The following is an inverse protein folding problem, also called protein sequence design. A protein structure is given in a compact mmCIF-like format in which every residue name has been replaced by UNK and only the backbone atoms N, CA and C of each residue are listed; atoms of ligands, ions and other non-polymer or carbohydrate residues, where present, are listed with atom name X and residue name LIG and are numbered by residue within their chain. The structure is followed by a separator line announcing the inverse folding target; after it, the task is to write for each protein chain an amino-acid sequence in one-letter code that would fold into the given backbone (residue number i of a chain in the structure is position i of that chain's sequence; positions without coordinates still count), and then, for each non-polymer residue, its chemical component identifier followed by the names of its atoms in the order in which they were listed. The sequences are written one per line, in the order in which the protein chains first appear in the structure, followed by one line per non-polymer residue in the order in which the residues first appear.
data_IF_103886920470
#
_entry.id   IF_103886920470
#
_cell.length_a   1.000
_cell.length_b   1.000
_cell.length_c   1.000
_cell.angle_alpha   90.00
_cell.angle_beta   90.00
_cell.angle_gamma   90.00
#
_symmetry.space_group_name_H-M   'P 1'
#
loop_
_entity.id
_entity.type
_entity.pdbx_description
1 polymer ?
#
# COMPACT_ATOMS: atom_id res chain seq x y z
N UNK A 1 48.46 -51.21 -10.54
CA UNK A 1 49.84 -50.09 -10.40
C UNK A 1 49.62 -48.91 -11.10
N UNK A 2 49.79 -47.66 -10.39
CA UNK A 2 49.75 -46.59 -11.06
C UNK A 2 49.58 -45.63 -9.67
N UNK A 3 49.78 -45.02 -9.10
CA UNK A 3 49.95 -43.80 -8.25
C UNK A 3 49.99 -42.42 -9.24
N UNK A 4 49.04 -41.39 -9.04
CA UNK A 4 49.42 -40.22 -9.52
C UNK A 4 48.82 -39.32 -8.18
N UNK A 5 49.46 -38.59 -7.54
CA UNK A 5 49.70 -37.54 -6.56
C UNK A 5 50.07 -36.44 -7.21
N UNK A 6 49.24 -35.18 -7.53
CA UNK A 6 49.50 -33.76 -7.53
C UNK A 6 48.99 -32.81 -7.42
N UNK A 7 48.83 -32.36 -5.96
CA UNK A 7 48.88 -31.09 -5.24
C UNK A 7 48.32 -29.60 -6.30
N UNK A 8 47.34 -29.31 -5.47
CA UNK A 8 47.34 -27.79 -5.06
C UNK A 8 46.74 -26.81 -5.92
N UNK A 9 45.17 -26.29 -5.99
CA UNK A 9 44.91 -24.72 -6.35
C UNK A 9 43.86 -24.46 -5.96
N UNK A 10 43.78 -24.20 -4.53
CA UNK A 10 42.45 -23.61 -4.25
C UNK A 10 42.65 -22.32 -4.82
N UNK A 11 41.67 -21.57 -5.30
CA UNK A 11 40.90 -20.50 -6.06
C UNK A 11 39.33 -20.45 -5.19
N UNK A 12 39.29 -19.43 -4.20
CA UNK A 12 38.08 -18.96 -3.56
C UNK A 12 38.28 -18.03 -4.77
N UNK A 13 36.59 -17.96 -5.44
CA UNK A 13 36.20 -16.76 -6.13
C UNK A 13 34.72 -17.46 -5.85
N UNK A 14 34.29 -16.45 -4.61
CA UNK A 14 32.56 -16.65 -4.02
C UNK A 14 32.71 -15.22 -5.13
N UNK A 15 31.65 -15.30 -5.98
CA UNK A 15 30.82 -14.56 -6.37
C UNK A 15 29.90 -14.50 -6.04
N UNK A 16 29.53 -13.59 -4.66
CA UNK A 16 28.12 -12.80 -3.77
C UNK A 16 27.34 -11.98 -5.07
N UNK A 17 26.54 -12.82 -5.60
CA UNK A 17 25.78 -12.06 -6.87
C UNK A 17 24.79 -11.91 -5.65
N UNK A 18 24.94 -11.30 -4.94
CA UNK A 18 23.20 -10.84 -4.21
C UNK A 18 22.54 -10.01 -5.32
N UNK A 19 21.45 -10.80 -5.97
CA UNK A 19 20.24 -10.80 -6.60
C UNK A 19 19.08 -9.99 -5.35
N UNK A 20 19.03 -8.75 -5.55
CA UNK A 20 17.56 -7.98 -4.86
C UNK A 20 16.75 -8.87 -5.78
N UNK A 21 16.01 -9.71 -5.00
CA UNK A 21 14.74 -10.30 -5.88
C UNK A 21 13.31 -8.93 -5.32
N UNK A 22 13.33 -8.59 -6.34
CA UNK A 22 11.62 -7.69 -6.82
C UNK A 22 10.42 -9.22 -6.07
N UNK A 23 10.60 -9.83 -5.21
CA UNK A 23 9.68 -10.86 -5.22
C UNK A 23 8.03 -10.14 -4.22
N UNK A 24 7.24 -10.06 -5.49
CA UNK A 24 5.91 -9.77 -5.09
C UNK A 24 5.07 -10.29 -5.96
N UNK A 25 5.34 -10.46 -7.41
CA UNK A 25 4.69 -11.40 -8.38
C UNK A 25 4.58 -12.63 -8.29
N UNK A 26 5.80 -13.18 -8.23
CA UNK A 26 6.38 -14.92 -8.27
C UNK A 26 5.58 -15.54 -7.02
N UNK A 27 5.19 -14.89 -6.03
CA UNK A 27 5.31 -16.03 -4.92
C UNK A 27 3.66 -15.77 -4.83
N UNK A 28 2.56 -15.10 -5.37
CA UNK A 28 1.73 -14.79 -5.40
C UNK A 28 0.75 -16.35 -6.64
N UNK A 29 1.34 -16.36 -7.43
CA UNK A 29 1.10 -17.30 -8.93
C UNK A 29 1.60 -18.27 -8.29
N UNK A 30 3.06 -18.76 -7.35
CA UNK A 30 3.23 -20.16 -6.93
C UNK A 30 1.96 -20.32 -5.80
N UNK A 31 1.61 -19.33 -4.97
CA UNK A 31 0.64 -19.56 -3.87
C UNK A 31 -0.65 -20.32 -4.54
N UNK A 32 -0.65 -19.26 -5.94
CA UNK A 32 -2.13 -19.79 -6.52
C UNK A 32 -1.96 -21.16 -6.72
N UNK A 33 -1.09 -21.60 -7.78
CA UNK A 33 -0.91 -22.70 -8.19
C UNK A 33 -0.93 -23.72 -7.32
N UNK A 34 0.05 -24.05 -6.23
CA UNK A 34 0.08 -24.76 -5.13
C UNK A 34 -1.81 -24.76 -4.44
N UNK A 35 -2.43 -23.82 -4.30
CA UNK A 35 -3.59 -23.72 -3.76
C UNK A 35 -4.70 -24.55 -4.57
N UNK A 36 -4.58 -24.22 -5.73
CA UNK A 36 -5.33 -25.06 -6.82
C UNK A 36 -5.58 -26.41 -6.68
N UNK A 37 -4.16 -26.57 -6.81
CA UNK A 37 -3.67 -28.31 -7.08
C UNK A 37 -4.17 -28.87 -5.54
N UNK A 38 -4.09 -28.64 -4.56
CA UNK A 38 -4.91 -29.17 -3.29
C UNK A 38 -6.39 -28.95 -3.12
N UNK A 39 -7.02 -28.45 -3.49
CA UNK A 39 -8.44 -28.41 -3.60
C UNK A 39 -9.15 -27.41 -3.00
N UNK A 40 -7.85 -26.24 -2.62
CA UNK A 40 -8.63 -25.10 -1.07
C UNK A 40 -8.69 -24.42 -1.77
N UNK A 41 -8.62 -24.24 -3.55
CA UNK A 41 -9.05 -22.59 -3.72
C UNK A 41 -10.41 -22.95 -4.67
N UNK A 42 -11.44 -23.37 -3.87
CA UNK A 42 -12.65 -24.04 -4.71
C UNK A 42 -13.30 -22.58 -4.84
N UNK A 43 -13.13 -21.55 -3.87
CA UNK A 43 -13.95 -20.37 -3.83
C UNK A 43 -13.05 -19.02 -3.28
N UNK A 44 -11.67 -19.21 -3.37
CA UNK A 44 -10.78 -17.83 -2.99
C UNK A 44 -10.78 -16.80 -4.20
N UNK A 45 -10.80 -15.65 -3.79
CA UNK A 45 -10.74 -14.57 -4.37
C UNK A 45 -9.57 -13.63 -4.27
N UNK A 46 -9.05 -12.47 -4.70
CA UNK A 46 -8.05 -11.71 -4.29
C UNK A 46 -8.80 -10.26 -4.50
N UNK A 47 -8.45 -9.63 -3.42
CA UNK A 47 -8.69 -8.26 -3.48
C UNK A 47 -8.02 -7.48 -2.79
N UNK A 48 -8.08 -5.82 -3.45
CA UNK A 48 -7.25 -4.89 -2.98
C UNK A 48 -8.14 -3.58 -2.27
N UNK A 49 -7.71 -3.56 -0.96
CA UNK A 49 -7.84 -3.03 0.03
C UNK A 49 -7.40 -1.53 0.01
N UNK A 50 -8.34 -0.25 -0.35
CA UNK A 50 -7.90 1.19 -0.18
C UNK A 50 -8.37 1.66 1.24
N UNK A 51 -7.22 2.57 1.38
CA UNK A 51 -7.34 2.92 2.91
C UNK A 51 -7.73 4.79 2.61
N UNK A 52 -8.66 5.08 3.53
CA UNK A 52 -8.45 6.52 3.37
C UNK A 52 -8.95 6.54 5.13
N UNK A 53 -8.98 8.44 5.56
CA UNK A 53 -8.96 8.46 6.84
C UNK A 53 -9.86 10.06 6.84
N UNK A 54 -10.23 10.25 8.12
CA UNK A 54 -10.67 11.78 7.91
C UNK A 54 -11.02 12.13 9.47
N UNK A 55 -10.80 13.16 9.52
CA UNK A 55 -10.55 13.97 10.84
C UNK A 55 -9.86 13.12 12.16
N UNK A 56 -9.06 12.92 11.76
CA UNK A 56 -7.27 12.62 12.41
C UNK A 56 -7.30 14.02 13.14
N UNK A 57 -7.21 13.46 14.32
CA UNK A 57 -6.54 14.44 15.39
C UNK A 57 -5.27 14.91 15.22
N UNK A 58 -4.48 16.12 15.14
CA UNK A 58 -3.41 17.10 14.88
C UNK A 58 -2.92 16.55 16.31
N UNK A 59 -1.86 15.81 16.44
CA UNK A 59 -1.15 15.64 17.50
C UNK A 59 0.49 16.48 17.73
N UNK A 60 0.61 17.48 16.55
CA UNK A 60 1.99 18.22 16.15
C UNK A 60 1.28 19.31 17.16
N UNK A 61 1.99 20.12 17.71
CA UNK A 61 2.19 21.35 18.31
C UNK A 61 2.50 22.40 17.06
N UNK A 62 2.28 22.73 15.96
CA UNK A 62 2.94 23.41 15.19
C UNK A 62 2.94 22.81 13.33
N UNK A 63 2.38 21.91 13.44
CA UNK A 63 2.34 21.13 11.95
C UNK A 63 1.45 20.26 12.43
N UNK A 64 1.19 19.45 10.76
CA UNK A 64 -0.07 19.02 11.07
C UNK A 64 0.30 17.50 11.19
N UNK A 65 -0.62 16.28 11.16
CA UNK A 65 0.13 14.63 11.43
C UNK A 65 0.28 14.30 10.22
N UNK A 66 1.44 13.52 9.94
CA UNK A 66 1.87 12.58 8.93
C UNK A 66 1.45 11.14 9.09
N UNK A 67 0.31 11.02 8.85
CA UNK A 67 -0.82 9.66 9.20
C UNK A 67 0.27 8.61 8.01
N UNK A 68 0.66 7.26 8.75
CA UNK A 68 0.17 6.18 8.24
C UNK A 68 -0.68 5.06 8.57
N UNK A 69 -1.14 4.28 7.47
CA UNK A 69 -1.45 3.34 7.83
C UNK A 69 -1.10 1.39 8.20
N UNK A 70 -1.77 1.06 9.16
CA UNK A 70 -1.22 -0.51 9.13
C UNK A 70 -2.04 -1.61 9.00
N UNK A 71 -2.19 -2.47 8.12
CA UNK A 71 -3.48 -3.22 8.16
C UNK A 71 -2.78 -4.51 8.38
N UNK A 72 -3.40 -5.32 9.68
CA UNK A 72 -3.28 -6.49 10.38
C UNK A 72 -4.58 -7.78 10.14
N UNK A 73 -4.23 -8.87 10.35
CA UNK A 73 -4.72 -9.89 9.85
C UNK A 73 -4.39 -11.03 11.03
N UNK A 74 -5.86 -11.59 11.29
CA UNK A 74 -5.88 -12.91 12.42
C UNK A 74 -5.87 -13.91 11.88
N UNK A 75 -5.23 -15.18 11.58
CA UNK A 75 -5.31 -16.00 10.62
C UNK A 75 -5.91 -17.38 11.89
N UNK A 76 -6.29 -17.35 12.78
CA UNK A 76 -6.39 -18.13 13.64
C UNK A 76 -7.64 -17.45 14.68
N UNK A 77 -8.54 -18.53 15.13
CA UNK A 77 -9.48 -17.59 16.14
C UNK A 77 -8.79 -17.00 17.30
N UNK A 78 -8.91 -15.94 18.10
CA UNK A 78 -8.25 -15.71 19.01
C UNK A 78 -6.61 -15.45 18.98
N UNK A 79 -5.88 -15.77 18.13
CA UNK A 79 -4.66 -15.96 17.79
C UNK A 79 -3.99 -14.12 17.60
N UNK A 80 -2.79 -14.44 17.51
CA UNK A 80 -2.06 -13.17 16.87
C UNK A 80 -2.21 -12.29 16.25
N UNK A 81 -2.42 -10.66 16.18
CA UNK A 81 -3.04 -9.83 14.70
C UNK A 81 -0.81 -9.88 14.13
N UNK A 82 -1.22 -10.34 12.84
CA UNK A 82 -0.17 -10.75 11.75
C UNK A 82 0.05 -9.21 11.09
N UNK A 83 1.18 -8.88 10.94
CA UNK A 83 1.23 -7.66 9.65
C UNK A 83 0.84 -8.31 8.72
N UNK A 84 -0.04 -7.85 7.51
CA UNK A 84 -0.25 -7.87 5.98
C UNK A 84 0.77 -6.75 5.62
N UNK A 85 0.70 -5.21 5.58
CA UNK A 85 1.49 -4.25 5.39
C UNK A 85 1.49 -2.99 5.79
N UNK A 86 1.60 -1.79 5.04
CA UNK A 86 1.98 -0.32 5.46
C UNK A 86 1.77 0.10 4.44
N UNK A 87 0.67 1.25 4.39
CA UNK A 87 0.95 2.33 3.21
C UNK A 87 2.01 3.41 3.35
N UNK A 88 2.17 4.41 2.61
CA UNK A 88 3.68 5.22 2.33
C UNK A 88 2.78 6.22 3.98
N UNK A 89 3.36 7.01 3.93
CA UNK A 89 3.74 8.45 5.02
C UNK A 89 2.65 9.64 4.20
N UNK A 90 1.66 10.36 4.58
CA UNK A 90 1.01 11.29 4.09
C UNK A 90 1.52 12.57 4.39
N UNK A 91 2.14 13.80 4.39
CA UNK A 91 2.54 14.46 5.26
C UNK A 91 1.89 15.85 5.28
N UNK A 92 1.55 16.13 6.40
CA UNK A 92 0.75 17.53 6.99
C UNK A 92 -0.70 16.85 6.60
N UNK A 93 -1.50 16.17 6.65
CA UNK A 93 -2.77 15.89 6.03
C UNK A 93 -3.57 15.10 7.22
N UNK A 94 -4.82 15.66 7.76
CA UNK A 94 -5.47 15.31 8.43
C UNK A 94 -6.46 14.16 8.14
N UNK A 95 -6.72 14.40 6.35
CA UNK A 95 -8.16 13.36 6.13
C UNK A 95 -6.92 12.83 4.78
N UNK A 96 -6.14 11.95 5.25
CA UNK A 96 -5.33 11.06 4.08
C UNK A 96 -6.43 10.27 3.21
N UNK A 97 -5.71 10.09 1.89
CA UNK A 97 -5.94 9.51 1.27
C UNK A 97 -4.70 8.57 0.70
N UNK A 98 -4.62 7.83 1.08
CA UNK A 98 -3.37 6.68 0.65
C UNK A 98 -3.08 6.08 -0.87
N UNK A 99 -2.38 6.16 -1.46
CA UNK A 99 -2.16 5.27 -3.00
C UNK A 99 -1.50 4.01 -2.56
N UNK A 100 -1.13 3.37 -1.65
CA UNK A 100 -0.98 2.17 -1.46
C UNK A 100 -2.17 1.14 -0.77
N UNK A 101 -2.55 0.18 -1.78
CA UNK A 101 -3.58 -0.81 -1.26
C UNK A 101 -2.89 -1.97 -0.55
N UNK A 102 -3.50 -2.93 -0.02
CA UNK A 102 -3.59 -4.15 0.38
C UNK A 102 -3.52 -5.07 -0.14
N UNK A 103 -3.08 -5.92 -0.60
CA UNK A 103 -3.48 -7.26 -1.36
C UNK A 103 -3.64 -8.48 -0.36
N UNK A 104 -5.41 -8.93 -0.05
CA UNK A 104 -5.35 -9.99 0.50
C UNK A 104 -6.24 -11.05 -0.20
N UNK A 105 -5.80 -12.15 0.33
CA UNK A 105 -7.35 -13.47 -0.53
C UNK A 105 -8.72 -13.71 0.76
N UNK A 106 -9.38 -13.47 -0.02
CA UNK A 106 -10.60 -13.30 0.81
C UNK A 106 -11.33 -15.06 0.73
N UNK A 107 -11.66 -15.26 1.43
CA UNK A 107 -12.24 -17.02 1.29
C UNK A 107 -13.43 -16.61 1.70
N UNK A 108 -14.42 -17.06 1.10
CA UNK A 108 -15.77 -16.66 2.19
C UNK A 108 -16.43 -17.97 2.85
N UNK A 109 -15.77 -19.07 3.71
CA UNK A 109 -16.06 -20.05 4.01
C UNK A 109 -15.37 -19.38 5.36
N UNK A 110 -14.10 -19.22 5.45
CA UNK A 110 -13.36 -18.12 6.51
C UNK A 110 -13.84 -16.87 7.10
N UNK A 111 -14.49 -16.49 8.21
CA UNK A 111 -14.23 -15.57 8.81
C UNK A 111 -12.90 -15.02 9.06
N UNK A 112 -12.70 -13.88 8.68
CA UNK A 112 -11.07 -13.60 8.48
C UNK A 112 -11.28 -11.76 9.29
N UNK A 113 -10.70 -11.93 10.63
CA UNK A 113 -10.91 -10.57 11.31
C UNK A 113 -9.55 -9.43 10.83
N UNK A 114 -10.06 -8.66 10.51
CA UNK A 114 -8.93 -7.31 9.91
C UNK A 114 -8.65 -6.32 11.23
N UNK A 115 -7.51 -5.69 11.33
CA UNK A 115 -7.32 -4.65 12.28
C UNK A 115 -6.98 -3.42 11.14
N UNK A 116 -7.15 -2.34 10.99
CA UNK A 116 -6.24 -1.28 10.82
C UNK A 116 -5.96 -0.40 11.53
N UNK A 117 -4.95 0.29 11.85
CA UNK A 117 -4.05 1.20 12.62
C UNK A 117 -3.68 2.24 11.85
N UNK A 118 -3.99 3.25 13.02
CA UNK A 118 -3.29 4.68 12.09
C UNK A 118 -1.91 5.15 13.20
N UNK A 119 -1.34 5.46 12.19
CA UNK A 119 -0.13 6.08 13.26
C UNK A 119 0.44 7.26 12.54
N UNK A 120 1.02 8.23 13.53
CA UNK A 120 1.41 9.23 12.77
C UNK A 120 3.27 9.07 12.96
N UNK A 121 3.69 9.28 12.43
CA UNK A 121 5.36 9.09 11.82
C UNK A 121 6.17 10.60 12.11
N UNK A 122 6.79 10.31 13.12
CA UNK A 122 7.84 11.71 13.20
C UNK A 122 8.89 11.81 11.97
N UNK A 123 9.01 13.09 11.92
CA UNK A 123 10.36 13.74 10.81
C UNK A 123 11.36 12.67 11.67
N UNK A 124 12.39 11.91 10.38
CA UNK A 124 13.15 11.23 10.48
C UNK A 124 13.28 9.81 10.77
N UNK A 125 12.02 9.50 10.98
CA UNK A 125 11.85 7.98 10.82
C UNK A 125 11.44 7.51 9.53
N UNK A 126 12.02 6.14 9.80
CA UNK A 126 11.63 5.23 8.21
C UNK A 126 10.52 4.52 8.30
N UNK A 127 9.51 4.86 7.85
CA UNK A 127 8.31 4.42 7.81
C UNK A 127 8.28 2.73 7.57
N UNK A 128 9.13 2.16 6.70
CA UNK A 128 9.43 0.77 6.38
C UNK A 128 10.04 0.31 7.45
N UNK A 129 10.81 0.54 8.81
CA UNK A 129 11.41 0.00 9.44
C UNK A 129 11.14 0.11 11.05
N UNK A 130 10.40 1.39 10.95
CA UNK A 130 10.41 1.79 12.62
C UNK A 130 8.72 0.67 13.44
N UNK A 131 9.01 0.63 14.03
CA UNK A 131 7.79 -0.18 15.04
C UNK A 131 6.47 0.64 15.15
N UNK A 132 5.44 0.15 14.49
CA UNK A 132 4.03 0.89 14.70
C UNK A 132 3.52 1.00 16.22
N UNK A 133 4.03 0.31 17.11
CA UNK A 133 4.11 0.09 18.26
C UNK A 133 4.68 1.49 19.37
N UNK A 134 5.88 1.91 18.35
CA UNK A 134 6.39 2.96 18.96
C UNK A 134 5.99 4.27 18.66
N UNK A 135 5.26 4.42 17.59
CA UNK A 135 4.65 5.59 16.85
C UNK A 135 3.83 6.53 17.63
N UNK A 136 3.24 7.47 17.00
CA UNK A 136 2.62 8.15 17.86
C UNK A 136 1.29 7.80 17.10
N UNK A 137 0.06 7.05 17.98
CA UNK A 137 -1.14 6.16 17.97
C UNK A 137 -2.08 7.02 17.36
N UNK A 138 -3.04 7.53 16.24
CA UNK A 138 -3.75 7.91 15.57
C UNK A 138 -5.55 6.77 15.76
N UNK A 139 -5.46 6.29 15.50
CA UNK A 139 -6.81 5.00 16.20
C UNK A 139 -6.87 3.87 15.76
N UNK A 140 -7.51 2.90 15.77
CA UNK A 140 -7.36 1.89 15.33
C UNK A 140 -9.04 1.30 15.06
N UNK A 141 -9.06 0.47 13.83
CA UNK A 141 -10.59 -0.09 14.07
C UNK A 141 -10.48 -1.48 13.56
N UNK A 142 -11.29 -2.39 13.72
CA UNK A 142 -11.53 -3.72 13.67
C UNK A 142 -12.60 -3.99 12.87
N UNK A 143 -12.29 -4.81 12.06
CA UNK A 143 -14.07 -4.87 11.30
C UNK A 143 -13.31 -6.55 10.21
N UNK A 144 -14.50 -7.18 10.43
CA UNK A 144 -14.53 -8.58 9.18
C UNK A 144 -14.41 -8.12 7.71
N UNK A 145 -13.25 -9.42 6.52
CA UNK A 145 -13.11 -8.91 5.46
C UNK A 145 -14.43 -8.95 4.75
N UNK A 146 -15.58 -10.34 4.87
CA UNK A 146 -16.29 -9.73 4.53
C UNK A 146 -17.82 -8.63 4.49
N UNK A 147 -17.70 -8.26 5.94
CA UNK A 147 -18.80 -6.93 5.67
C UNK A 147 -17.68 -6.26 5.02
N UNK A 148 -16.63 -5.45 4.56
CA UNK A 148 -16.36 -4.68 3.57
C UNK A 148 -16.85 -5.39 2.24
N UNK A 149 -16.17 -6.83 1.84
CA UNK A 149 -16.47 -6.98 0.32
C UNK A 149 -18.52 -6.84 0.47
N UNK A 150 -18.87 -7.42 1.14
CA UNK A 150 -20.56 -7.33 0.84
C UNK A 150 -21.14 -5.59 0.92
N UNK A 151 -20.31 -4.39 1.17
CA UNK A 151 -20.55 -3.18 2.14
C UNK A 151 -21.09 -3.00 0.55
N UNK A 152 -22.09 -1.79 1.07
CA UNK A 152 -22.63 -1.40 -0.18
C UNK A 152 -21.31 -0.35 -0.85
N UNK A 153 -21.90 -0.02 -2.17
CA UNK A 153 -20.32 0.22 -2.79
C UNK A 153 -19.13 0.30 -2.50
N UNK A 154 -18.79 -1.31 -2.00
CA UNK A 154 -17.42 -1.87 -1.59
C UNK A 154 -16.69 -0.94 -0.63
N UNK A 155 -17.32 -0.15 -0.09
CA UNK A 155 -16.68 0.98 0.87
C UNK A 155 -17.40 0.57 2.51
N UNK A 156 -16.80 0.61 3.53
CA UNK A 156 -17.08 0.64 4.46
C UNK A 156 -16.56 1.58 5.53
N UNK A 157 -16.81 2.46 5.93
CA UNK A 157 -16.27 3.37 6.75
C UNK A 157 -16.92 3.24 8.30
N UNK A 158 -15.74 3.27 9.43
CA UNK A 158 -15.43 3.01 10.65
C UNK A 158 -14.76 4.21 11.66
N UNK A 159 -15.46 4.11 12.81
CA UNK A 159 -14.80 5.06 13.77
C UNK A 159 -13.76 4.67 14.17
N UNK A 160 -12.76 5.28 14.50
CA UNK A 160 -11.22 4.72 14.78
C UNK A 160 -11.29 5.11 16.09
N UNK A 161 -11.35 3.86 17.09
CA UNK A 161 -11.24 3.79 18.53
C UNK A 161 -9.72 4.48 18.58
N UNK A 162 -9.88 4.90 19.85
CA UNK A 162 -8.58 6.01 20.60
C UNK A 162 -8.82 5.64 22.27
N UNK A 163 -7.96 4.97 22.64
CA UNK A 163 -7.98 4.78 24.06
C UNK A 163 -8.42 6.35 24.90
N UNK A 164 -9.07 6.19 26.07
CA UNK A 164 -9.30 7.17 26.92
C UNK A 164 -10.51 8.42 26.10
N UNK A 165 -10.61 8.53 24.58
CA UNK A 165 -11.24 9.42 24.16
C UNK A 165 -12.12 9.27 22.82
N UNK A 166 -12.96 9.32 22.96
CA UNK A 166 -14.46 9.93 22.15
C UNK A 166 -14.25 11.06 21.03
N UNK A 167 -13.55 10.06 19.46
CA UNK A 167 -13.09 10.83 18.51
C UNK A 167 -14.26 10.71 17.18
N UNK A 168 -13.69 11.59 16.21
CA UNK A 168 -14.90 11.97 15.22
C UNK A 168 -14.01 11.36 14.57
N UNK A 169 -12.69 10.54 14.53
CA UNK A 169 -11.84 10.49 13.48
C UNK A 169 -12.53 9.08 13.22
N UNK A 170 -12.17 8.80 11.88
CA UNK A 170 -13.01 7.99 10.95
C UNK A 170 -12.14 7.21 10.10
N UNK A 171 -11.91 5.87 9.42
CA UNK A 171 -11.35 5.44 8.55
C UNK A 171 -12.35 5.20 7.39
N UNK A 172 -11.62 4.61 6.19
CA UNK A 172 -12.60 4.98 4.86
C UNK A 172 -11.79 3.44 4.57
N UNK A 173 -12.71 1.99 4.06
CA UNK A 173 -11.79 1.02 3.84
C UNK A 173 -12.57 1.16 2.19
N UNK A 174 -11.83 0.58 1.11
CA UNK A 174 -12.50 0.70 -0.41
C UNK A 174 -12.00 -1.08 -0.44
N UNK A 175 -12.66 -2.01 -0.98
CA UNK A 175 -12.79 -3.23 -1.54
C UNK A 175 -12.95 -3.12 -2.84
N UNK A 176 -11.76 -3.94 -4.24
CA UNK A 176 -12.15 -3.72 -4.80
C UNK A 176 -11.39 -5.27 -5.47
N UNK A 177 -12.21 -6.51 -6.47
CA UNK A 177 -11.38 -8.06 -6.62
C UNK A 177 -10.23 -7.33 -8.00
N UNK A 178 -9.33 -7.89 -7.74
CA UNK A 178 -8.23 -8.19 -8.53
C UNK A 178 -8.25 -8.58 -9.88
N UNK A 179 -8.11 -8.17 -11.01
CA UNK A 179 -8.30 -8.54 -12.44
C UNK A 179 -7.11 -9.59 -12.58
N UNK A 180 -7.11 -10.36 -13.59
CA UNK A 180 -6.17 -11.13 -13.91
C UNK A 180 -5.11 -10.09 -14.87
N UNK A 181 -5.62 -8.83 -15.39
CA UNK A 181 -4.86 -7.99 -16.16
C UNK A 181 -3.19 -7.91 -15.88
N UNK A 182 -2.38 -8.10 -17.00
CA UNK A 182 -0.84 -7.97 -16.88
C UNK A 182 -0.29 -7.63 -17.42
N UNK A 183 -1.34 -6.28 -18.07
CA UNK A 183 -0.49 -5.48 -19.05
C UNK A 183 -0.17 -4.30 -17.90
N UNK A 184 1.18 -3.89 -18.71
CA UNK A 184 1.93 -2.65 -17.99
C UNK A 184 1.95 -1.82 -19.13
N UNK A 185 1.46 -0.62 -18.47
CA UNK A 185 1.57 0.48 -19.29
C UNK A 185 2.35 1.40 -18.94
N UNK A 186 3.44 2.38 -19.98
CA UNK A 186 4.44 2.70 -19.78
C UNK A 186 4.39 4.44 -20.56
N UNK A 187 4.58 5.32 -20.12
CA UNK A 187 4.61 6.47 -20.63
C UNK A 187 4.68 7.48 -19.44
N UNK A 188 5.93 8.76 -20.38
CA UNK A 188 6.75 9.90 -19.86
C UNK A 188 5.48 11.16 -19.72
N UNK A 189 5.58 11.78 -18.37
CA UNK A 189 4.88 13.09 -18.35
C UNK A 189 5.76 14.14 -17.69
N UNK A 190 5.39 15.38 -18.28
CA UNK A 190 6.41 16.25 -18.03
C UNK A 190 5.38 17.71 -17.85
N UNK A 191 5.44 19.03 -17.34
CA UNK A 191 5.06 20.05 -17.28
C UNK A 191 5.79 21.27 -17.73
N UNK A 192 5.26 22.10 -18.01
CA UNK A 192 5.82 23.86 -18.46
C UNK A 192 5.40 24.70 -18.21
N UNK A 193 5.80 25.72 -17.38
CA UNK A 193 5.40 27.16 -17.28
C UNK A 193 4.45 26.92 -15.91
N UNK A 194 4.58 26.07 -14.90
CA UNK A 194 3.83 25.83 -13.84
C UNK A 194 3.77 27.26 -12.92
N UNK A 195 2.82 27.72 -12.54
CA UNK A 195 2.52 28.75 -11.49
C UNK A 195 3.66 27.93 -9.93
N UNK A 196 4.36 29.61 -10.17
CA UNK A 196 5.32 29.44 -8.99
C UNK A 196 4.03 29.85 -8.03
N UNK A 197 4.40 29.12 -6.65
CA UNK A 197 3.00 29.21 -5.70
C UNK A 197 4.04 29.74 -4.44
N UNK A 198 5.31 29.96 -4.51
CA UNK A 198 6.52 30.23 -3.57
C UNK A 198 7.01 31.55 -3.38
N UNK A 199 7.01 32.05 -2.20
CA UNK A 199 7.56 33.48 -2.24
C UNK A 199 9.30 33.76 -2.55
N UNK A 200 9.80 32.45 -1.75
CA UNK A 200 11.44 33.07 -1.96
C UNK A 200 12.44 31.76 -3.01
N UNK A 201 11.61 30.98 -3.18
CA UNK A 201 11.93 29.43 -3.98
C UNK A 201 10.96 28.94 -5.23
N UNK A 202 10.97 28.13 -6.16
CA UNK A 202 10.11 27.69 -7.08
C UNK A 202 9.27 26.83 -6.04
N UNK A 203 8.04 26.51 -7.25
CA UNK A 203 7.24 25.31 -5.86
C UNK A 203 7.72 24.23 -6.75
N UNK A 204 7.88 22.83 -5.90
CA UNK A 204 8.10 21.42 -6.05
C UNK A 204 7.19 20.64 -6.28
N UNK A 205 7.04 20.27 -7.71
CA UNK A 205 5.33 19.91 -8.05
C UNK A 205 5.65 18.61 -8.07
N UNK A 206 4.75 17.67 -7.53
CA UNK A 206 4.17 16.68 -8.10
C UNK A 206 3.20 15.86 -8.98
N UNK A 207 2.87 14.67 -9.85
CA UNK A 207 1.67 14.51 -10.69
C UNK A 207 1.23 13.29 -9.67
N UNK A 208 -0.17 13.29 -9.53
CA UNK A 208 -0.88 11.79 -8.90
C UNK A 208 -2.02 11.95 -10.11
N UNK A 209 -1.69 9.93 -10.71
CA UNK A 209 -2.95 9.21 -11.24
C UNK A 209 -4.09 9.36 -9.97
N UNK A 210 -5.11 9.52 -10.25
CA UNK A 210 -6.78 9.10 -9.79
C UNK A 210 -7.29 8.23 -10.45
N UNK A 211 -8.11 7.25 -9.82
CA UNK A 211 -9.07 6.34 -10.42
C UNK A 211 -10.42 6.82 -9.90
N UNK A 212 -11.65 6.76 -10.57
CA UNK A 212 -12.42 6.58 -10.11
C UNK A 212 -12.93 5.25 -9.48
N UNK A 213 -13.55 5.42 -8.45
CA UNK A 213 -14.08 3.99 -7.34
C UNK A 213 -15.81 4.18 -7.61
N UNK A 214 -16.27 2.81 -8.28
CA UNK A 214 -18.00 3.11 -8.20
C UNK A 214 -18.37 3.88 -9.08
N UNK A 215 -20.18 3.62 -9.30
CA UNK A 215 -20.46 4.13 -10.34
C UNK A 215 -20.61 5.76 -9.67
N UNK A 216 -20.60 6.57 -8.63
CA UNK A 216 -20.68 7.55 -8.05
C UNK A 216 -19.52 8.27 -8.25
N UNK A 217 -19.99 9.45 -9.40
CA UNK A 217 -19.07 10.33 -9.76
C UNK A 217 -18.05 11.66 -8.98
N UNK A 218 -17.58 11.32 -8.01
CA UNK A 218 -16.53 11.99 -6.76
C UNK A 218 -15.75 11.14 -5.83
N UNK A 219 -15.82 9.50 -6.17
CA UNK A 219 -15.00 9.01 -5.25
C UNK A 219 -13.57 8.39 -6.03
N UNK A 220 -13.06 9.85 -5.99
CA UNK A 220 -11.35 9.79 -6.26
C UNK A 220 -10.38 8.55 -5.20
N UNK A 221 -9.85 7.86 -6.03
CA UNK A 221 -8.41 7.03 -5.40
C UNK A 221 -7.25 7.25 -6.21
N UNK A 222 -6.54 8.02 -5.34
CA UNK A 222 -5.18 7.68 -6.24
C UNK A 222 -4.42 7.20 -6.25
N UNK A 223 -3.86 6.25 -7.51
CA UNK A 223 -3.59 5.21 -7.86
C UNK A 223 -2.01 5.07 -8.27
N UNK A 224 -1.23 6.16 -8.48
CA UNK A 224 -0.02 6.66 -8.76
C UNK A 224 0.06 8.34 -8.01
N UNK A 225 1.79 8.00 -7.95
CA UNK A 225 2.47 9.83 -7.56
C UNK A 225 3.99 9.28 -7.86
N UNK A 226 4.65 10.87 -8.34
CA UNK A 226 5.77 10.74 -8.91
C UNK A 226 6.36 11.25 -7.58
N UNK A 227 8.18 11.30 -7.93
CA UNK A 227 9.36 11.67 -7.26
C UNK A 227 8.24 13.56 -7.12
N UNK A 228 8.95 13.96 -6.25
CA UNK A 228 8.61 15.39 -6.37
C UNK A 228 10.23 16.24 -6.79
N UNK A 229 9.61 16.95 -7.87
CA UNK A 229 11.05 17.88 -9.02
C UNK A 229 11.16 19.26 -7.92
N UNK A 230 12.27 19.08 -7.08
CA UNK A 230 12.49 20.32 -6.11
C UNK A 230 12.90 21.57 -7.25
N UNK A 231 12.18 22.21 -7.12
CA UNK A 231 12.22 24.00 -7.26
C UNK A 231 12.18 23.95 -9.22
N UNK A 232 11.46 23.21 -9.82
CA UNK A 232 11.35 23.25 -10.69
C UNK A 232 9.70 23.59 -11.57
N UNK A 233 9.70 24.33 -12.33
CA UNK A 233 8.24 24.45 -12.66
C UNK A 233 8.23 24.22 -14.15
N UNK A 234 9.15 23.66 -14.62
CA UNK A 234 8.86 22.46 -16.07
C UNK A 234 9.65 21.14 -15.66
N UNK A 235 8.71 20.38 -15.05
CA UNK A 235 8.98 19.50 -14.24
C UNK A 235 9.54 17.91 -15.71
N UNK A 236 10.37 17.53 -15.62
CA UNK A 236 10.49 16.05 -16.81
C UNK A 236 10.60 15.47 -15.35
N UNK A 237 9.20 14.30 -15.33
CA UNK A 237 9.59 13.30 -14.29
C UNK A 237 9.75 12.08 -14.60
N UNK A 238 10.21 10.72 -13.86
CA UNK A 238 10.36 9.88 -14.38
C UNK A 238 9.76 8.91 -15.21
N UNK A 239 10.29 7.98 -16.41
CA UNK A 239 9.01 7.38 -16.58
C UNK A 239 8.25 6.63 -16.14
N UNK A 240 6.91 6.60 -16.01
CA UNK A 240 6.00 6.10 -15.34
C UNK A 240 5.92 4.72 -16.19
N UNK A 241 5.83 3.66 -15.31
CA UNK A 241 5.13 2.65 -15.26
C UNK A 241 4.36 1.75 -14.06
N UNK A 242 2.86 1.52 -14.73
CA UNK A 242 1.72 1.35 -14.10
C UNK A 242 0.48 -0.01 -14.49
N UNK A 243 0.30 -0.67 -13.67
CA UNK A 243 -0.19 -2.04 -14.12
C UNK A 243 -1.54 -1.83 -14.95
N UNK A 244 -2.55 -1.88 -15.77
CA UNK A 244 -3.41 -1.58 -15.94
C UNK A 244 -4.60 -2.27 -14.55
N UNK A 245 -4.39 -3.11 -14.11
CA UNK A 245 -5.13 -3.40 -12.76
C UNK A 245 -5.24 -2.29 -11.64
N UNK A 246 -4.05 -1.62 -11.82
CA UNK A 246 -3.78 -0.01 -10.78
C UNK A 246 -4.26 0.83 -11.29
N UNK A 247 -4.35 1.46 -12.67
CA UNK A 247 -4.90 2.48 -13.66
C UNK A 247 -6.44 2.07 -13.47
N UNK A 248 -6.96 0.85 -13.76
CA UNK A 248 -8.17 0.93 -13.90
C UNK A 248 -9.23 -0.24 -13.83
N UNK A 249 -8.52 -1.07 -13.13
CA UNK A 249 -8.73 -2.45 -12.38
C UNK A 249 -8.45 -3.60 -13.65
N UNK A 250 -7.73 -3.31 -14.83
CA UNK A 250 -7.68 -4.07 -16.34
C UNK A 250 -8.89 -3.68 -16.95
N UNK A 251 -9.23 -2.86 -17.05
CA UNK A 251 -10.68 -2.98 -17.71
C UNK A 251 -10.26 -2.04 -19.26
N UNK A 252 -10.33 -2.89 -20.07
CA UNK A 252 -10.15 -2.03 -21.53
C UNK A 252 -10.85 -1.32 -22.01
N UNK A 253 -11.80 -1.00 -21.80
CA UNK A 253 -12.83 0.07 -22.36
C UNK A 253 -13.77 0.81 -21.27
#
# INVERSE_FOLDING_TARGET
MGNCFSDVAETKYQVGGQSLGHAVSGDVEAAQAQALLSGSLAYTSWVNITVKASNLRNKDIGSKSDPMAVLYEQKETNGPWVEVGRTEQVTDNLSPVFVKSFKVSFNFEKLQPMKVVLVDVDKGQNPATVDPGRMDFCGASEFKLSQLITAKGKALTLPLAIPGQAGKSTVTLGAEEISNARELLTFAVSATSLKNLDLLSKSDPFLTISRLQGDSGNNWQPVFKTEVAMNNLNPDWNPIAIKATQLNNGDPY
#
